data_IF_047214147393
#
_entry.id   IF_047214147393
#
_cell.length_a   1.000
_cell.length_b   1.000
_cell.length_c   1.000
_cell.angle_alpha   90.00
_cell.angle_beta   90.00
_cell.angle_gamma   90.00
#
_symmetry.space_group_name_H-M   'P 1'
#
loop_
_entity.id
_entity.type
_entity.pdbx_description
1 polymer ?
#
# COMPACT_ATOMS: atom_id res chain seq x y z
N UNK A 1 4.80 -10.39 -16.29
CA UNK A 1 4.34 -9.06 -15.89
C UNK A 1 3.51 -8.12 -17.30
N UNK A 2 4.14 -8.09 -18.39
CA UNK A 2 3.62 -6.75 -19.09
C UNK A 2 1.81 -7.37 -19.64
N UNK A 3 1.97 -8.59 -19.96
CA UNK A 3 0.68 -9.18 -20.14
C UNK A 3 -0.10 -9.05 -19.15
N UNK A 4 -0.39 -9.00 -18.02
CA UNK A 4 -0.97 -8.86 -17.16
C UNK A 4 -1.45 -7.40 -17.02
N UNK A 5 -0.53 -5.98 -17.27
CA UNK A 5 -0.64 -5.27 -17.27
C UNK A 5 -2.11 -4.77 -18.22
N UNK A 6 -2.16 -5.11 -19.36
CA UNK A 6 -3.30 -5.46 -19.75
C UNK A 6 -4.85 -4.85 -19.26
N UNK A 7 -4.64 -6.03 -18.44
CA UNK A 7 -6.16 -6.16 -17.34
C UNK A 7 -6.34 -5.63 -16.03
N UNK A 8 -4.76 -4.68 -15.74
CA UNK A 8 -5.15 -3.84 -14.99
C UNK A 8 -6.12 -2.60 -14.96
N UNK A 9 -6.76 -2.59 -13.91
CA UNK A 9 -8.14 -1.70 -13.23
C UNK A 9 -7.27 -0.60 -13.02
N UNK A 10 -7.21 0.16 -13.00
CA UNK A 10 -6.88 1.96 -12.25
C UNK A 10 -7.97 2.80 -11.92
N UNK A 11 -8.00 3.44 -10.61
CA UNK A 11 -9.60 4.36 -10.41
C UNK A 11 -9.28 5.58 -11.25
N UNK A 12 -7.85 6.07 -11.38
CA UNK A 12 -8.25 7.32 -12.00
C UNK A 12 -6.44 7.52 -12.98
N UNK A 13 -6.95 8.24 -13.99
CA UNK A 13 -5.34 8.34 -15.09
C UNK A 13 -4.30 8.64 -14.23
N UNK A 14 -4.87 9.53 -12.94
CA UNK A 14 -3.85 10.00 -12.14
C UNK A 14 -3.07 8.73 -11.25
N UNK A 15 -3.86 7.67 -11.14
CA UNK A 15 -3.75 6.81 -10.79
C UNK A 15 -2.44 5.66 -11.51
N UNK A 16 -3.19 5.34 -12.97
CA UNK A 16 -1.99 4.85 -13.39
C UNK A 16 -0.90 5.56 -14.13
N UNK A 17 -1.11 6.90 -14.12
CA UNK A 17 0.43 7.56 -14.37
C UNK A 17 1.74 7.39 -13.11
N UNK A 18 0.99 7.49 -11.98
CA UNK A 18 1.62 7.32 -10.75
C UNK A 18 2.84 6.16 -10.99
N UNK A 19 1.48 4.68 -10.94
CA UNK A 19 2.12 3.70 -11.14
C UNK A 19 3.03 3.14 -12.21
N UNK A 20 2.88 3.90 -13.14
CA UNK A 20 3.83 3.55 -14.28
C UNK A 20 5.31 4.95 -13.91
N UNK A 21 5.12 6.20 -13.30
CA UNK A 21 6.39 6.45 -13.41
C UNK A 21 7.07 5.89 -11.77
N UNK A 22 6.44 5.80 -10.70
CA UNK A 22 7.29 5.48 -9.37
C UNK A 22 7.88 4.23 -9.56
N UNK A 23 6.52 3.25 -10.49
CA UNK A 23 7.79 1.62 -10.21
C UNK A 23 8.66 1.66 -10.72
N UNK A 24 9.07 2.74 -12.12
CA UNK A 24 10.11 2.39 -12.76
C UNK A 24 11.27 3.09 -11.68
N UNK A 25 10.84 3.52 -10.69
CA UNK A 25 11.82 4.42 -9.48
C UNK A 25 12.30 3.31 -8.46
N UNK A 26 11.45 2.58 -8.46
CA UNK A 26 12.08 1.49 -7.42
C UNK A 26 12.75 0.67 -7.66
N UNK A 27 13.74 0.31 -6.57
CA UNK A 27 14.96 -0.14 -6.29
C UNK A 27 14.89 -1.80 -7.80
N UNK A 28 13.57 -2.45 -7.62
CA UNK A 28 13.27 -3.63 -8.15
C UNK A 28 11.83 -3.49 -8.72
N UNK A 29 11.67 -4.23 -10.36
CA UNK A 29 9.98 -4.37 -11.09
C UNK A 29 9.87 -5.24 -10.40
N UNK A 30 9.30 -6.13 -9.11
CA UNK A 30 8.76 -6.85 -8.83
C UNK A 30 7.34 -7.00 -8.32
N UNK A 31 7.20 -8.43 -7.89
CA UNK A 31 5.23 -8.36 -7.33
C UNK A 31 5.71 -7.43 -6.18
N UNK A 32 6.22 -7.19 -5.04
CA UNK A 32 6.17 -6.44 -4.15
C UNK A 32 5.92 -5.23 -4.10
N UNK A 33 6.87 -4.38 -5.06
CA UNK A 33 6.75 -2.88 -5.65
C UNK A 33 5.67 -2.88 -6.19
N UNK A 34 5.26 -3.54 -7.23
CA UNK A 34 3.53 -3.52 -8.25
C UNK A 34 2.55 -2.95 -7.22
N UNK A 35 2.65 -4.27 -6.23
CA UNK A 35 1.46 -3.96 -5.22
C UNK A 35 1.85 -2.68 -4.56
N UNK A 36 2.85 -2.30 -3.89
CA UNK A 36 3.26 -1.01 -3.02
C UNK A 36 2.55 -0.20 -3.81
N UNK A 37 3.64 0.15 -4.85
CA UNK A 37 3.13 1.63 -5.63
C UNK A 37 1.72 1.43 -6.27
N UNK A 38 0.74 0.30 -6.83
CA UNK A 38 -0.26 0.52 -6.73
C UNK A 38 -1.19 0.31 -5.58
N UNK A 39 -1.14 0.66 -4.43
CA UNK A 39 -1.54 0.73 -3.73
C UNK A 39 -1.58 2.31 -3.43
N UNK A 40 -0.59 2.78 -3.12
CA UNK A 40 -0.05 4.48 -2.98
C UNK A 40 -0.56 5.01 -4.04
N UNK A 41 -0.75 4.89 -5.42
CA UNK A 41 -1.55 5.35 -6.26
C UNK A 41 -2.75 5.56 -6.41
N UNK A 42 -3.63 5.33 -5.56
CA UNK A 42 -4.93 5.01 -5.74
C UNK A 42 -5.95 6.44 -5.12
N UNK A 43 -4.85 7.28 -3.97
CA UNK A 43 -5.84 8.16 -3.82
C UNK A 43 -4.46 9.46 -3.72
N UNK A 44 -5.35 10.68 -3.79
CA UNK A 44 -4.41 11.94 -4.12
C UNK A 44 -3.26 12.58 -2.95
N UNK A 45 -4.01 11.52 -1.34
CA UNK A 45 -3.47 12.15 -0.62
C UNK A 45 -2.07 10.92 -0.44
N UNK A 46 -2.13 10.14 -0.91
CA UNK A 46 -1.28 8.63 -0.46
C UNK A 46 0.22 9.08 -1.91
N UNK A 47 -0.51 9.74 -3.11
CA UNK A 47 0.47 10.13 -4.14
C UNK A 47 1.44 11.11 -3.51
N UNK A 48 0.75 12.35 -2.83
CA UNK A 48 1.30 13.54 -2.68
C UNK A 48 2.19 13.16 -1.75
N UNK A 49 2.47 11.91 -0.16
CA UNK A 49 3.05 11.86 0.72
C UNK A 49 4.02 10.63 0.32
N UNK A 50 3.73 10.15 -0.63
CA UNK A 50 4.53 8.84 -1.19
C UNK A 50 5.74 8.36 -0.53
N UNK A 51 6.74 10.21 -0.61
CA UNK A 51 8.40 9.99 -0.02
C UNK A 51 7.80 9.84 2.01
N UNK A 52 6.87 9.99 2.30
CA UNK A 52 6.69 9.73 3.89
C UNK A 52 6.21 8.76 4.39
N UNK A 53 6.09 7.43 2.80
CA UNK A 53 5.00 6.32 3.02
C UNK A 53 6.08 5.24 2.68
N UNK A 54 7.09 6.03 2.19
CA UNK A 54 8.17 4.85 1.63
C UNK A 54 9.52 4.73 1.03
N UNK A 55 10.64 4.51 1.56
CA UNK A 55 11.55 5.30 1.21
C UNK A 55 12.30 4.48 -0.22
N UNK A 56 12.25 5.36 -1.05
CA UNK A 56 12.69 4.84 -2.72
C UNK A 56 14.42 4.35 -2.58
N UNK A 57 14.91 4.87 -1.56
CA UNK A 57 16.31 4.56 -1.80
C UNK A 57 16.52 3.45 -0.81
N UNK A 58 16.41 3.16 0.26
CA UNK A 58 16.89 2.43 0.82
C UNK A 58 15.59 0.88 1.07
N UNK A 59 14.31 1.07 0.20
CA UNK A 59 13.50 0.25 0.03
C UNK A 59 12.77 -0.23 1.47
N UNK A 60 12.83 0.53 2.44
CA UNK A 60 12.05 0.50 3.74
C UNK A 60 10.59 1.22 3.89
N UNK A 61 9.75 0.63 4.60
CA UNK A 61 8.40 1.50 4.63
C UNK A 61 8.59 2.51 5.79
N UNK A 62 8.06 3.25 5.65
CA UNK A 62 7.97 4.39 6.94
C UNK A 62 6.39 4.40 7.92
N UNK A 63 6.78 3.46 8.51
CA UNK A 63 5.51 3.08 9.41
C UNK A 63 5.09 4.39 10.21
N UNK A 64 5.92 5.60 10.90
CA UNK A 64 5.78 6.64 11.06
C UNK A 64 4.23 7.69 10.78
N UNK A 65 4.66 7.43 9.37
CA UNK A 65 3.62 8.43 8.14
C UNK A 65 2.07 8.43 9.13
N UNK A 66 1.61 6.83 9.47
CA UNK A 66 0.09 6.67 10.10
C UNK A 66 0.04 7.31 11.15
N UNK A 67 0.73 8.53 11.85
CA UNK A 67 0.33 8.91 12.90
C UNK A 67 0.88 10.48 12.22
N UNK A 68 0.93 10.90 11.34
CA UNK A 68 1.08 12.08 10.42
C UNK A 68 -0.40 12.99 10.46
N UNK A 69 -0.20 14.15 10.43
CA UNK A 69 -1.85 15.45 10.65
C UNK A 69 -2.58 14.73 9.50
N UNK A 70 -1.54 14.71 8.40
CA UNK A 70 -2.37 14.51 6.99
C UNK A 70 -3.21 13.52 6.55
N UNK A 71 -3.24 12.48 7.45
CA UNK A 71 -4.15 11.22 7.35
C UNK A 71 -5.46 11.19 7.67
N UNK A 72 -6.05 10.08 6.92
CA UNK A 72 -7.69 9.87 6.91
C UNK A 72 -7.27 8.59 6.94
N UNK A 73 -8.87 8.30 7.68
CA UNK A 73 -9.06 6.83 7.22
C UNK A 73 -9.06 6.22 6.10
N UNK A 74 -9.35 6.91 5.58
CA UNK A 74 -9.00 6.22 3.81
C UNK A 74 -7.38 5.60 3.49
N UNK A 75 -6.82 6.77 3.92
CA UNK A 75 -4.99 7.16 3.52
C UNK A 75 -4.22 6.01 4.41
N UNK A 76 -5.14 5.88 5.81
CA UNK A 76 -4.49 4.53 6.95
C UNK A 76 -4.56 3.39 6.11
N UNK A 77 -5.75 3.12 5.42
CA UNK A 77 -6.35 1.79 4.91
C UNK A 77 -5.57 1.52 3.70
N UNK A 78 -5.19 2.41 3.28
CA UNK A 78 -4.61 2.20 2.14
C UNK A 78 -3.31 1.99 2.64
N UNK A 79 -2.43 2.79 3.33
CA UNK A 79 -1.11 2.62 3.47
C UNK A 79 -1.13 1.09 4.02
N UNK A 80 -1.92 0.75 4.95
CA UNK A 80 -1.72 -0.36 5.71
C UNK A 80 -1.82 -1.66 4.59
N UNK A 81 -2.73 -1.70 3.76
CA UNK A 81 -2.85 -2.48 2.62
C UNK A 81 -1.20 -2.41 1.94
N UNK A 82 -1.12 -1.51 1.67
CA UNK A 82 0.28 -1.33 1.13
C UNK A 82 1.76 -1.78 1.45
N UNK A 83 1.42 -1.71 3.02
CA UNK A 83 2.59 -2.05 3.92
C UNK A 83 2.67 -3.77 4.44
N UNK A 84 0.87 -3.79 3.67
CA UNK A 84 1.24 -5.75 4.28
C UNK A 84 1.90 -6.56 3.39
N UNK A 85 0.77 -5.69 1.74
CA UNK A 85 1.85 -6.51 1.08
C UNK A 85 2.96 -6.57 0.31
N UNK A 86 3.87 -5.74 0.63
CA UNK A 86 5.30 -5.42 0.72
C UNK A 86 5.64 -6.14 1.67
N UNK A 87 5.46 -6.02 2.63
CA UNK A 87 6.38 -6.90 4.39
C UNK A 87 5.99 -8.26 4.51
N UNK A 88 4.33 -8.50 4.23
CA UNK A 88 4.38 -9.72 4.39
C UNK A 88 3.94 -9.92 5.38
N UNK A 89 3.17 -8.31 6.48
CA UNK A 89 3.14 -8.69 7.73
C UNK A 89 2.05 -7.57 8.28
N UNK A 90 1.99 -7.11 9.17
CA UNK A 90 1.76 -5.92 10.20
C UNK A 90 3.00 -4.83 10.89
N UNK A 91 3.67 -4.33 9.72
CA UNK A 91 4.77 -3.35 10.26
C UNK A 91 4.97 -2.24 11.65
N UNK A 92 3.24 -2.11 11.40
CA UNK A 92 3.09 -0.73 12.16
C UNK A 92 2.96 -1.55 13.35
N UNK A 93 2.74 -2.49 13.93
CA UNK A 93 2.97 -3.09 14.84
C UNK A 93 3.87 -2.73 15.91
N UNK A 94 5.15 -2.89 15.48
CA UNK A 94 6.50 -2.17 15.94
C UNK A 94 6.35 -0.99 16.42
N UNK A 95 5.43 -0.15 16.33
CA UNK A 95 5.70 1.24 17.10
C UNK A 95 4.44 0.97 18.25
N UNK A 96 3.81 0.15 18.39
CA UNK A 96 3.04 0.00 19.72
C UNK A 96 3.74 -0.25 20.89
N UNK A 97 3.91 0.23 21.88
CA UNK A 97 4.31 -0.06 23.18
C UNK A 97 3.71 -1.06 24.29
N UNK A 98 2.58 -1.48 23.94
CA UNK A 98 2.17 -2.73 25.25
C UNK A 98 1.23 -3.57 24.00
N UNK A 99 1.15 -4.53 25.16
CA UNK A 99 0.16 -5.32 23.90
C UNK A 99 -1.09 -5.28 23.49
N UNK A 100 -1.80 -4.36 24.46
CA UNK A 100 -2.99 -4.15 23.80
C UNK A 100 -3.18 -3.35 23.32
N UNK A 101 -2.08 -2.11 22.84
CA UNK A 101 -2.11 -1.00 21.39
C UNK A 101 -1.53 -2.31 20.45
N UNK A 102 -0.86 -2.81 20.30
CA UNK A 102 -0.26 -3.87 19.17
C UNK A 102 -1.60 -4.99 18.65
N UNK A 103 -1.97 -5.40 19.76
CA UNK A 103 -3.52 -6.37 19.41
C UNK A 103 -4.30 -5.53 18.34
N UNK A 104 -4.88 -4.52 19.01
CA UNK A 104 -5.19 -3.39 18.28
C UNK A 104 -4.83 -3.14 16.93
N UNK A 105 -3.43 -3.14 16.93
CA UNK A 105 -3.21 -2.42 15.30
C UNK A 105 -3.10 -3.63 14.30
N UNK A 106 -2.63 -5.03 15.28
CA UNK A 106 -3.43 -6.07 14.45
C UNK A 106 -4.44 -6.40 13.84
N UNK A 107 -5.51 -5.91 14.19
CA UNK A 107 -7.04 -6.12 14.04
C UNK A 107 -6.98 -5.17 12.49
N UNK A 108 -5.96 -3.97 12.65
CA UNK A 108 -5.99 -3.20 11.54
C UNK A 108 -5.92 -3.51 9.95
N UNK A 109 -5.10 -5.04 10.05
CA UNK A 109 -4.73 -5.82 9.29
C UNK A 109 -5.35 -6.57 8.75
N UNK A 110 -6.55 -7.08 9.64
CA UNK A 110 -7.27 -8.13 9.01
C UNK A 110 -8.18 -8.17 7.30
N UNK A 111 -8.64 -8.77 6.75
CA UNK A 111 -9.15 -8.73 5.83
C UNK A 111 -10.63 -7.89 5.91
N UNK A 112 -11.15 -8.11 6.65
CA UNK A 112 -12.76 -7.37 7.29
C UNK A 112 -12.25 -5.99 7.34
N UNK A 113 -11.02 -5.78 8.03
CA UNK A 113 -10.78 -3.97 8.41
C UNK A 113 -10.13 -3.66 7.12
N UNK A 114 -9.19 -4.25 6.54
CA UNK A 114 -8.65 -3.24 5.42
C UNK A 114 -9.83 -3.59 4.15
N UNK A 115 -10.56 -4.19 3.59
CA UNK A 115 -11.51 -4.44 2.83
C UNK A 115 -13.09 -3.72 2.81
N UNK A 116 -12.94 -3.50 4.22
CA UNK A 116 -14.68 -2.34 4.67
C UNK A 116 -14.54 -0.90 4.48
N UNK A 117 -14.28 -0.97 3.00
CA UNK A 117 -14.27 0.75 2.53
C UNK A 117 -14.15 0.59 1.07
N UNK A 118 -14.08 1.91 0.46
CA UNK A 118 -14.39 1.84 -0.62
C UNK A 118 -13.62 1.89 -1.33
N UNK A 119 -12.33 1.40 -1.22
CA UNK A 119 -10.87 0.94 -1.85
C UNK A 119 -10.92 -0.38 -2.33
N UNK A 120 -11.65 -1.49 -1.80
CA UNK A 120 -11.71 -2.35 -1.60
C UNK A 120 -11.48 -3.29 -3.34
N UNK A 121 -12.03 -2.49 -4.39
CA UNK A 121 -12.16 -3.42 -5.75
C UNK A 121 -10.39 -3.28 -6.13
N UNK A 122 -9.64 -1.96 -5.72
CA UNK A 122 -8.33 -1.69 -6.30
C UNK A 122 -7.50 -2.72 -4.90
N UNK A 123 -7.96 -2.56 -3.84
CA UNK A 123 -7.31 -3.81 -2.62
C UNK A 123 -7.11 -5.17 -3.36
N UNK A 124 -8.36 -5.57 -3.73
CA UNK A 124 -8.12 -7.07 -4.82
C UNK A 124 -7.46 -7.33 -6.01
N UNK A 125 -6.78 -6.23 -6.95
CA UNK A 125 -6.11 -5.84 -7.82
C UNK A 125 -4.96 -5.66 -7.38
N UNK A 126 -4.54 -5.35 -6.06
CA UNK A 126 -3.31 -5.07 -5.49
C UNK A 126 -2.76 -6.31 -5.26
N UNK A 127 -3.61 -7.28 -4.92
CA UNK A 127 -3.40 -8.56 -4.59
C UNK A 127 -2.82 -9.11 -5.74
N UNK A 128 -3.40 -9.05 -6.71
CA UNK A 128 -3.41 -10.00 -7.99
C UNK A 128 -1.99 -9.61 -8.68
N UNK A 129 -1.91 -8.35 -8.03
CA UNK A 129 -0.18 -7.78 -9.03
C UNK A 129 0.84 -8.46 -7.32
N UNK A 130 0.54 -8.66 -6.72
CA UNK A 130 1.39 -9.14 -5.60
C UNK A 130 1.58 -10.61 -5.76
N UNK A 131 0.25 -11.50 -6.24
CA UNK A 131 0.55 -12.85 -6.30
C UNK A 131 0.01 -13.02 -7.41
N UNK A 132 0.82 -12.89 -8.69
CA UNK A 132 0.36 -12.79 -9.79
C UNK A 132 0.16 -14.46 -10.80
N UNK A 133 0.88 -15.44 -9.92
CA UNK A 133 0.78 -16.67 -10.01
C UNK A 133 -0.75 -17.27 -9.92
N UNK A 134 -1.26 -16.76 -9.06
CA UNK A 134 -2.78 -17.30 -8.64
C UNK A 134 -3.67 -16.61 -9.10
#
# INVERSE_FOLDING_TARGET
MREGMANVIFKSAAHRDFFERYLSQCRYQDAYHAALIYCLGISEDTRRNAARIYDFKSGCVKTECLHEGWQTSGSQHIIRMAHNLYCNGTPSVSDCENSDDQLSECRKYTVEDLFCCGYAPYFWQAVKLRYPEY
#
